data_IF_365966114248
#
_entry.id   IF_365966114248
#
_cell.length_a   1.000
_cell.length_b   1.000
_cell.length_c   1.000
_cell.angle_alpha   90.00
_cell.angle_beta   90.00
_cell.angle_gamma   90.00
#
_symmetry.space_group_name_H-M   'P 1'
#
loop_
_entity.id
_entity.type
_entity.pdbx_description
1 polymer ?
#
# COMPACT_ATOMS: atom_id res chain seq x y z
N UNK A 1 -31.78 35.30 -25.75
CA UNK A 1 -31.66 33.96 -25.18
C UNK A 1 -30.13 33.39 -25.06
N UNK A 2 -29.59 34.48 -24.98
CA UNK A 2 -27.84 34.19 -25.41
C UNK A 2 -27.39 34.03 -24.05
N UNK A 3 -28.22 34.42 -22.65
CA UNK A 3 -27.56 34.71 -21.26
C UNK A 3 -27.33 32.96 -21.02
N UNK A 4 -28.76 32.65 -21.17
CA UNK A 4 -28.83 30.97 -20.86
C UNK A 4 -28.11 30.16 -21.36
N UNK A 5 -27.58 30.35 -22.64
CA UNK A 5 -26.46 29.51 -23.30
C UNK A 5 -25.02 29.80 -22.71
N UNK A 6 -24.64 30.38 -22.36
CA UNK A 6 -23.54 31.24 -21.54
C UNK A 6 -23.29 30.53 -20.62
N UNK A 7 -24.89 30.55 -19.46
CA UNK A 7 -24.57 29.70 -18.25
C UNK A 7 -24.65 28.41 -18.29
N UNK A 8 -25.59 27.53 -19.57
CA UNK A 8 -25.04 25.95 -20.10
C UNK A 8 -23.41 25.94 -19.83
N UNK A 9 -22.78 26.66 -20.73
CA UNK A 9 -21.68 26.60 -21.45
C UNK A 9 -20.29 26.51 -19.79
N UNK A 10 -20.76 27.52 -18.73
CA UNK A 10 -19.85 27.92 -17.95
C UNK A 10 -20.12 26.52 -16.70
N UNK A 11 -21.06 26.00 -16.90
CA UNK A 11 -21.84 25.22 -15.44
C UNK A 11 -20.56 23.71 -15.97
N UNK A 12 -20.15 23.04 -16.80
CA UNK A 12 -19.02 22.33 -16.84
C UNK A 12 -17.85 23.05 -16.25
N UNK A 13 -17.42 24.00 -17.11
CA UNK A 13 -15.95 24.45 -17.25
C UNK A 13 -15.70 24.96 -15.39
N UNK A 14 -17.01 25.50 -14.59
CA UNK A 14 -16.54 25.63 -13.21
C UNK A 14 -16.43 24.67 -12.29
N UNK A 15 -17.28 22.97 -12.87
CA UNK A 15 -17.18 21.34 -12.52
C UNK A 15 -15.60 21.10 -12.16
N UNK A 16 -15.43 21.61 -13.80
CA UNK A 16 -13.78 21.52 -13.79
C UNK A 16 -12.80 21.69 -13.24
N UNK A 17 -12.93 22.90 -12.91
CA UNK A 17 -12.11 23.72 -12.29
C UNK A 17 -12.30 23.46 -10.95
N UNK A 18 -13.06 23.31 -10.42
CA UNK A 18 -13.58 22.81 -9.32
C UNK A 18 -12.93 21.40 -8.75
N UNK A 19 -12.90 20.57 -9.84
CA UNK A 19 -12.23 19.28 -8.93
C UNK A 19 -10.71 19.50 -9.55
N UNK A 20 -10.19 19.96 -10.60
CA UNK A 20 -8.66 20.78 -10.67
C UNK A 20 -8.27 21.18 -8.98
N UNK A 21 -8.94 22.30 -8.55
CA UNK A 21 -9.02 22.94 -7.27
C UNK A 21 -8.95 21.76 -6.14
N UNK A 22 -9.76 20.77 -6.00
CA UNK A 22 -10.09 19.83 -5.15
C UNK A 22 -8.83 18.91 -5.40
N UNK A 23 -8.56 18.20 -5.99
CA UNK A 23 -7.45 17.62 -6.96
C UNK A 23 -5.61 18.10 -6.43
N UNK A 24 -5.89 19.68 -6.80
CA UNK A 24 -4.84 20.62 -6.37
C UNK A 24 -4.67 20.58 -4.75
N UNK A 25 -5.46 20.76 -3.86
CA UNK A 25 -5.78 20.63 -2.51
C UNK A 25 -5.35 19.54 -2.12
N UNK A 26 -5.92 18.54 -2.47
CA UNK A 26 -5.36 16.85 -1.76
C UNK A 26 -4.00 16.38 -2.08
N UNK A 27 -3.57 17.35 -3.39
CA UNK A 27 -2.34 17.05 -3.64
C UNK A 27 -1.02 17.63 -2.40
N UNK A 28 -1.92 19.05 -2.28
CA UNK A 28 -0.86 20.11 -1.07
C UNK A 28 -1.00 18.90 0.32
N UNK A 29 -2.76 19.08 0.61
CA UNK A 29 -2.63 18.19 2.01
C UNK A 29 -1.61 16.92 2.09
N UNK A 30 -1.58 16.22 0.73
CA UNK A 30 -0.51 14.70 0.64
C UNK A 30 0.82 15.46 1.08
N UNK A 31 1.00 16.67 0.12
CA UNK A 31 2.79 16.90 0.35
C UNK A 31 2.73 17.62 1.50
N UNK A 32 1.85 18.57 2.51
CA UNK A 32 2.24 19.17 3.94
C UNK A 32 1.86 18.04 5.01
N UNK A 33 1.21 17.40 4.36
CA UNK A 33 0.90 16.15 5.68
C UNK A 33 2.46 14.83 5.80
N UNK A 34 3.10 14.95 5.26
CA UNK A 34 5.20 14.24 5.19
C UNK A 34 4.66 12.69 5.89
N UNK A 35 3.43 12.14 5.14
CA UNK A 35 3.25 10.84 5.53
C UNK A 35 2.51 10.36 6.49
N UNK A 36 2.77 11.75 7.76
CA UNK A 36 2.19 10.87 8.80
C UNK A 36 0.40 11.47 9.24
N UNK A 37 -0.09 12.45 8.73
CA UNK A 37 -1.28 12.13 8.76
C UNK A 37 -2.48 11.33 7.60
N UNK A 38 -1.55 10.85 6.83
CA UNK A 38 -2.25 9.99 6.04
C UNK A 38 -2.15 8.68 6.58
N UNK A 39 -1.18 8.45 7.19
CA UNK A 39 -1.46 7.20 7.60
C UNK A 39 -1.66 6.90 9.35
N UNK A 40 -2.25 8.08 9.85
CA UNK A 40 -2.65 8.34 10.70
C UNK A 40 -4.39 8.44 10.61
N UNK A 41 -5.21 9.10 9.40
CA UNK A 41 -6.22 8.51 8.97
C UNK A 41 -6.46 7.29 8.50
N UNK A 42 -5.60 6.88 7.70
CA UNK A 42 -5.48 5.18 7.24
C UNK A 42 -5.33 4.10 8.17
N UNK A 43 -5.29 4.44 9.35
CA UNK A 43 -5.32 3.59 10.85
C UNK A 43 -6.10 3.95 11.52
N UNK A 44 -7.11 4.94 11.91
CA UNK A 44 -8.18 5.49 11.85
C UNK A 44 -9.65 4.57 11.01
N UNK A 45 -8.71 4.63 10.06
CA UNK A 45 -10.24 4.07 8.43
C UNK A 45 -9.60 2.50 8.86
N UNK A 46 -8.59 2.00 9.05
CA UNK A 46 -8.10 0.81 9.11
C UNK A 46 -9.15 0.08 10.20
N UNK A 47 -9.39 0.76 11.60
CA UNK A 47 -10.30 0.15 12.26
C UNK A 47 -11.66 -0.37 12.13
N UNK A 48 -11.93 0.11 10.96
CA UNK A 48 -13.36 -0.97 10.18
C UNK A 48 -12.90 -1.93 9.73
N UNK A 49 -13.19 -2.96 10.24
CA UNK A 49 -12.77 -4.88 10.02
C UNK A 49 -13.78 -5.30 8.47
N UNK A 50 -15.31 -4.50 8.38
CA UNK A 50 -15.49 -5.51 7.58
C UNK A 50 -15.02 -4.60 5.84
N UNK A 51 -14.24 -3.40 5.65
CA UNK A 51 -14.08 -2.62 4.35
C UNK A 51 -12.52 -3.66 3.90
N UNK A 52 -11.96 -3.45 5.07
CA UNK A 52 -10.32 -4.14 5.12
C UNK A 52 -10.53 -5.84 4.12
N UNK A 53 -11.66 -6.67 4.59
CA UNK A 53 -11.80 -7.65 4.24
C UNK A 53 -12.55 -7.29 2.59
N UNK A 54 -13.52 -6.66 2.50
CA UNK A 54 -14.05 -6.34 1.26
C UNK A 54 -12.69 -5.95 -0.28
N UNK A 55 -11.82 -5.23 0.44
CA UNK A 55 -10.75 -4.80 -0.37
C UNK A 55 -9.75 -6.17 -0.48
N UNK A 56 -9.17 -6.77 0.45
CA UNK A 56 -8.50 -7.93 0.45
C UNK A 56 -8.95 -8.96 -0.90
N UNK A 57 -10.09 -9.46 -0.24
CA UNK A 57 -10.94 -9.75 -1.57
C UNK A 57 -10.69 -9.48 -3.19
N UNK A 58 -11.01 -8.15 -3.26
CA UNK A 58 -10.61 -7.35 -4.99
C UNK A 58 -9.43 -7.79 -5.36
N UNK A 59 -8.28 -7.88 -4.44
CA UNK A 59 -7.05 -8.04 -4.94
C UNK A 59 -6.40 -9.11 -4.66
N UNK A 60 -7.12 -10.51 -4.16
CA UNK A 60 -7.01 -11.64 -4.65
C UNK A 60 -7.52 -12.01 -5.50
N UNK A 61 -8.23 -11.71 -5.69
CA UNK A 61 -9.57 -11.83 -7.02
C UNK A 61 -8.32 -11.60 -8.63
N UNK A 62 -7.69 -10.12 -8.19
CA UNK A 62 -6.71 -9.87 -9.35
C UNK A 62 -5.38 -10.53 -9.63
N UNK A 63 -5.45 -11.12 -8.37
CA UNK A 63 -4.12 -11.83 -7.79
C UNK A 63 -3.84 -13.28 -8.07
N UNK A 64 -5.05 -13.71 -8.39
CA UNK A 64 -5.92 -15.50 -8.46
C UNK A 64 -5.58 -15.17 -10.05
N UNK A 65 -5.91 -14.41 -10.93
CA UNK A 65 -6.01 -14.27 -12.26
C UNK A 65 -4.50 -14.17 -13.04
N UNK A 66 -3.58 -13.86 -12.24
CA UNK A 66 -2.55 -13.35 -12.68
C UNK A 66 -1.15 -14.28 -12.19
N UNK A 67 -1.16 -14.74 -10.94
CA UNK A 67 -0.73 -15.76 -10.45
C UNK A 67 -1.21 -16.44 -9.01
N UNK A 68 -1.58 -17.75 -9.45
CA UNK A 68 -1.96 -18.62 -8.47
C UNK A 68 -1.25 -18.75 -7.31
N UNK A 69 -0.13 -19.09 -7.28
CA UNK A 69 1.01 -19.27 -5.88
C UNK A 69 1.01 -18.47 -5.16
N UNK A 70 0.91 -17.11 -6.11
CA UNK A 70 1.60 -16.12 -5.10
C UNK A 70 -0.16 -15.18 -4.62
N UNK A 71 -1.19 -15.92 -5.23
CA UNK A 71 -2.35 -15.41 -3.84
C UNK A 71 -2.44 -16.41 -2.74
N UNK A 72 -2.10 -17.64 -3.43
CA UNK A 72 -2.19 -18.50 -1.78
C UNK A 72 -0.97 -18.57 -1.18
N UNK A 73 0.34 -17.78 -1.40
CA UNK A 73 1.35 -17.25 -0.48
C UNK A 73 0.80 -16.24 0.16
N UNK A 74 -0.07 -15.04 -0.24
CA UNK A 74 -0.62 -13.68 0.19
C UNK A 74 -1.81 -14.43 1.27
N UNK A 75 -2.78 -15.52 0.54
CA UNK A 75 -3.32 -15.56 1.54
C UNK A 75 -3.16 -16.38 2.79
N UNK A 76 -1.91 -17.14 2.66
CA UNK A 76 -1.34 -17.82 3.90
C UNK A 76 -1.21 -16.62 5.02
N UNK A 77 0.26 -15.87 4.20
CA UNK A 77 0.79 -14.69 5.53
C UNK A 77 -0.38 -13.73 5.74
N UNK A 78 -1.69 -13.22 5.53
CA UNK A 78 -2.62 -12.72 5.93
C UNK A 78 -3.16 -13.36 7.08
N UNK A 79 -3.19 -14.53 7.49
CA UNK A 79 -3.60 -15.32 8.05
C UNK A 79 -3.28 -15.23 9.61
N UNK A 80 -1.94 -15.20 8.77
CA UNK A 80 -0.51 -15.27 9.87
C UNK A 80 -0.35 -13.77 10.92
N UNK A 81 -0.15 -13.10 9.89
CA UNK A 81 0.38 -11.78 9.82
C UNK A 81 -0.60 -10.69 10.89
N UNK A 82 -2.03 -10.53 10.19
CA UNK A 82 -3.11 -9.76 10.79
C UNK A 82 -2.66 -8.17 10.56
N UNK A 83 -1.90 -8.08 10.08
CA UNK A 83 -0.99 -6.90 10.06
C UNK A 83 -0.08 -6.56 8.70
N UNK A 84 -0.39 -5.24 8.15
CA UNK A 84 0.49 -5.20 6.34
C UNK A 84 1.75 -4.78 6.60
N UNK A 85 1.98 -4.29 7.91
CA UNK A 85 3.52 -3.68 8.09
C UNK A 85 4.53 -4.97 8.00
N UNK A 86 3.85 -6.21 8.82
CA UNK A 86 4.25 -7.24 9.14
C UNK A 86 4.21 -8.47 7.96
N UNK A 87 4.15 -8.27 6.90
CA UNK A 87 3.50 -9.39 5.79
C UNK A 87 4.70 -9.12 4.78
N UNK A 88 5.70 -8.22 4.87
CA UNK A 88 6.94 -8.28 4.26
C UNK A 88 8.27 -8.29 4.97
N UNK A 89 7.86 -9.36 5.87
CA UNK A 89 9.29 -9.13 7.03
C UNK A 89 9.61 -10.83 6.69
N UNK A 90 10.80 -10.53 7.08
CA UNK A 90 11.35 -12.02 6.63
C UNK A 90 11.33 -13.15 7.96
N UNK A 91 10.71 -12.82 9.20
CA UNK A 91 9.82 -13.58 10.11
C UNK A 91 8.59 -14.37 9.14
N UNK A 92 7.85 -13.51 8.41
CA UNK A 92 6.25 -13.99 7.77
C UNK A 92 6.94 -14.42 6.66
N UNK A 93 7.50 -14.81 5.91
CA UNK A 93 8.13 -14.77 4.58
C UNK A 93 8.80 -16.48 4.83
N UNK A 94 9.28 -16.39 5.92
CA UNK A 94 9.94 -18.41 6.70
C UNK A 94 9.00 -19.54 6.54
N UNK A 95 7.15 -18.83 6.77
CA UNK A 95 6.50 -19.44 7.18
C UNK A 95 5.64 -20.02 5.82
N UNK A 96 6.24 -19.03 4.65
CA UNK A 96 6.40 -19.54 3.27
C UNK A 96 7.24 -20.58 2.59
N UNK A 97 6.66 -21.83 1.84
CA UNK A 97 7.47 -22.77 0.96
C UNK A 97 8.43 -21.57 0.15
N UNK A 98 9.49 -22.28 -0.11
CA UNK A 98 11.03 -21.71 -1.12
C UNK A 98 9.74 -21.20 -2.55
N UNK A 99 8.76 -22.16 -3.35
CA UNK A 99 8.17 -21.51 -4.39
C UNK A 99 7.19 -20.90 -4.18
N UNK A 100 6.31 -20.77 -2.49
CA UNK A 100 5.72 -19.57 -2.58
C UNK A 100 6.21 -18.55 -2.52
N UNK A 101 6.92 -18.29 -1.88
CA UNK A 101 8.10 -17.08 -1.41
C UNK A 101 8.53 -16.15 -2.74
N UNK A 102 9.34 -17.39 -3.78
CA UNK A 102 9.46 -16.60 -4.75
C UNK A 102 8.53 -16.11 -5.84
N UNK A 103 7.26 -16.60 -5.73
CA UNK A 103 6.14 -15.87 -6.53
C UNK A 103 5.70 -15.02 -6.02
N UNK A 104 5.83 -14.81 -4.75
CA UNK A 104 4.90 -13.58 -3.69
C UNK A 104 6.38 -12.45 -3.81
N UNK A 105 7.68 -12.66 -3.82
CA UNK A 105 8.53 -11.96 -4.10
C UNK A 105 8.55 -11.39 -5.35
N UNK A 106 8.46 -12.08 -6.41
CA UNK A 106 8.02 -11.87 -8.16
C UNK A 106 6.96 -10.74 -8.04
N UNK A 107 5.86 -10.87 -7.34
CA UNK A 107 4.78 -9.80 -7.52
C UNK A 107 4.73 -8.59 -7.13
N UNK A 108 5.55 -9.22 -5.86
CA UNK A 108 5.35 -7.94 -4.97
C UNK A 108 7.54 -7.35 -5.34
N UNK A 109 8.05 -7.58 -6.31
CA UNK A 109 10.00 -6.93 -6.65
C UNK A 109 9.69 -5.62 -7.11
N UNK A 110 8.62 -4.80 -7.25
CA UNK A 110 8.83 -3.28 -7.95
C UNK A 110 7.75 -2.38 -6.54
N UNK A 111 7.04 -3.06 -5.91
CA UNK A 111 6.54 -2.59 -4.36
C UNK A 111 7.91 -2.82 -3.04
N UNK A 112 9.10 -1.83 -3.32
CA UNK A 112 10.50 -1.46 -2.66
C UNK A 112 9.54 -0.75 -1.37
N UNK A 113 10.27 -2.06 -0.52
CA UNK A 113 9.53 -1.79 0.80
C UNK A 113 10.43 -0.75 1.42
N UNK A 114 9.80 0.26 1.59
CA UNK A 114 10.41 1.24 2.88
C UNK A 114 10.91 0.93 3.91
N UNK A 115 10.39 -0.57 4.40
CA UNK A 115 10.44 -0.99 5.46
C UNK A 115 12.40 -2.20 4.94
N UNK A 116 12.43 -2.49 4.04
CA UNK A 116 13.48 -3.36 3.54
C UNK A 116 14.75 -2.74 3.64
N UNK A 117 14.90 -1.11 3.75
CA UNK A 117 16.00 -0.27 4.11
C UNK A 117 16.25 -0.62 5.57
N UNK A 118 15.07 0.05 6.35
CA UNK A 118 14.92 -0.43 7.98
C UNK A 118 15.95 -1.49 8.19
N UNK A 119 15.28 -2.80 7.88
CA UNK A 119 15.33 -4.23 7.81
C UNK A 119 16.81 -4.38 7.91
N UNK A 120 17.27 -4.12 6.35
CA UNK A 120 19.04 -4.09 5.65
C UNK A 120 19.93 -3.51 6.71
N UNK A 121 18.90 -2.22 7.29
CA UNK A 121 20.15 -1.57 8.48
C UNK A 121 20.36 -2.56 10.05
N UNK A 122 19.08 -3.12 9.96
CA UNK A 122 19.55 -3.86 11.57
C UNK A 122 20.44 -4.78 11.31
N UNK A 123 20.15 -5.47 10.53
CA UNK A 123 20.96 -6.76 9.77
C UNK A 123 22.13 -6.43 9.94
N UNK A 124 22.44 -5.65 8.94
CA UNK A 124 23.93 -4.65 9.36
C UNK A 124 24.16 -4.37 10.40
N UNK A 125 24.24 -3.94 11.00
CA UNK A 125 24.14 -3.50 12.64
C UNK A 125 24.77 -4.94 13.26
N UNK A 126 23.83 -5.73 13.46
CA UNK A 126 23.80 -6.76 14.16
C UNK A 126 24.81 -7.75 13.77
N UNK A 127 25.26 -7.59 12.72
CA UNK A 127 26.41 -8.50 11.94
C UNK A 127 27.97 -7.87 12.32
N UNK A 128 27.77 -6.13 12.17
CA UNK A 128 28.65 -5.38 12.79
C UNK A 128 28.93 -5.76 14.05
N UNK A 129 28.11 -5.51 15.15
CA UNK A 129 28.11 -5.69 16.64
C UNK A 129 29.04 -7.38 16.98
N UNK A 130 28.72 -8.30 15.76
CA UNK A 130 29.42 -9.42 16.38
C UNK A 130 30.78 -9.81 15.46
N UNK A 131 30.76 -8.70 14.40
CA UNK A 131 32.26 -8.44 13.77
C UNK A 131 33.52 -7.63 14.11
N UNK A 132 32.83 -6.45 15.22
CA UNK A 132 33.90 -5.85 16.00
C UNK A 132 33.55 -6.14 17.80
N UNK A 133 33.77 -7.08 18.20
CA UNK A 133 33.79 -7.50 19.52
C UNK A 133 34.89 -8.51 19.94
N UNK A 134 36.33 -8.33 18.96
CA UNK A 134 37.29 -8.62 19.04
C UNK A 134 38.89 -7.85 19.45
#
# INVERSE_FOLDING_TARGET
MIGSLLRLGLVPVYIVVAAVVLVLMAAIFIRLADGRYAERLLTRTARFRPLRRRMIHSYLRELEKTNPVAARAYAKLERISGDASMRHTDAALSVLSAAERRAYLDVFADEEPALNRAQRRRSLRSRQERTGGR
#
